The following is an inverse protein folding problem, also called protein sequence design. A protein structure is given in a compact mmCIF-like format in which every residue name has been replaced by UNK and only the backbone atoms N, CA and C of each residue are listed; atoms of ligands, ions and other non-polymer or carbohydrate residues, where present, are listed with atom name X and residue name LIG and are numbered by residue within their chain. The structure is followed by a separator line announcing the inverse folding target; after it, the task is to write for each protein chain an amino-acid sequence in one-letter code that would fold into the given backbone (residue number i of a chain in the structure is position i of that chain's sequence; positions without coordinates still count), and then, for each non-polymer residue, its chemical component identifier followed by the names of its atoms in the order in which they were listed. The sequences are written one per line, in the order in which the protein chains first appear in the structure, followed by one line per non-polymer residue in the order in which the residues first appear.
data_IF_494612896844
#
_entry.id   IF_494612896844
#
_cell.length_a   1.000
_cell.length_b   1.000
_cell.length_c   1.000
_cell.angle_alpha   90.00
_cell.angle_beta   90.00
_cell.angle_gamma   90.00
#
_symmetry.space_group_name_H-M   'P 1'
#
loop_
_entity.id
_entity.type
_entity.pdbx_description
1 polymer ?
#
# COMPACT_ATOMS: atom_id res chain seq x y z
N UNK A 1 26.84 -51.85 32.20
CA UNK A 1 26.46 -50.88 33.79
C UNK A 1 27.02 -50.08 34.06
N UNK A 2 29.02 -49.86 34.02
CA UNK A 2 29.58 -48.74 34.04
C UNK A 2 29.64 -47.82 33.29
N UNK A 3 29.73 -48.87 31.93
CA UNK A 3 29.92 -47.88 30.57
C UNK A 3 28.38 -47.00 30.21
N UNK A 4 27.41 -47.60 30.64
CA UNK A 4 26.12 -46.92 30.19
C UNK A 4 26.20 -45.72 31.38
N UNK A 5 26.32 -46.16 32.59
CA UNK A 5 26.04 -44.74 33.50
C UNK A 5 27.32 -43.99 32.89
N UNK A 6 28.52 -44.14 32.02
CA UNK A 6 29.02 -43.25 31.66
C UNK A 6 28.55 -42.34 30.46
N UNK A 7 28.08 -43.57 29.74
CA UNK A 7 27.64 -42.71 28.94
C UNK A 7 25.97 -42.12 29.28
N UNK A 8 25.12 -42.01 29.88
CA UNK A 8 24.38 -41.30 30.30
C UNK A 8 24.93 -39.92 30.90
N UNK A 9 25.50 -40.19 31.98
CA UNK A 9 26.40 -39.07 32.12
C UNK A 9 27.14 -37.78 31.02
N UNK A 10 27.65 -38.47 30.22
CA UNK A 10 28.31 -37.77 28.91
C UNK A 10 26.85 -37.27 28.09
N UNK A 11 26.00 -37.59 28.04
CA UNK A 11 24.84 -37.19 27.58
C UNK A 11 24.02 -36.07 28.50
N UNK A 12 23.89 -36.17 29.77
CA UNK A 12 23.56 -35.55 30.40
C UNK A 12 24.69 -33.71 30.77
N UNK A 13 25.61 -33.75 30.88
CA UNK A 13 26.80 -33.25 30.73
C UNK A 13 26.56 -32.00 29.10
N UNK A 14 26.28 -32.77 27.86
CA UNK A 14 25.58 -32.21 27.00
C UNK A 14 24.89 -31.64 26.73
N UNK A 15 23.58 -32.40 27.20
CA UNK A 15 22.50 -31.17 27.07
C UNK A 15 22.82 -30.52 28.11
N UNK A 16 23.38 -30.27 29.35
CA UNK A 16 23.65 -29.02 29.93
C UNK A 16 24.16 -28.25 29.40
N UNK A 17 25.36 -28.44 28.80
CA UNK A 17 26.12 -27.34 27.93
C UNK A 17 24.97 -26.83 26.66
N UNK A 18 24.30 -27.50 26.03
CA UNK A 18 23.55 -26.99 25.23
C UNK A 18 22.55 -26.35 25.98
N UNK A 19 21.89 -26.37 26.69
CA UNK A 19 21.06 -25.20 27.21
C UNK A 19 21.59 -23.92 27.70
N UNK A 20 22.72 -24.12 28.34
CA UNK A 20 23.63 -23.00 28.86
C UNK A 20 24.11 -21.73 27.86
N UNK A 21 24.72 -22.74 26.65
CA UNK A 21 25.34 -21.98 25.16
C UNK A 21 23.96 -21.90 24.58
N UNK A 22 22.36 -22.21 24.63
CA UNK A 22 21.15 -21.66 24.01
C UNK A 22 20.61 -20.11 24.99
N UNK A 23 21.00 -20.27 26.21
CA UNK A 23 19.99 -19.50 27.52
C UNK A 23 21.37 -18.31 26.78
N UNK A 24 22.83 -18.48 27.10
CA UNK A 24 23.58 -17.23 27.12
C UNK A 24 23.45 -16.86 25.39
N UNK A 25 22.96 -17.50 24.41
CA UNK A 25 22.70 -16.61 23.52
C UNK A 25 21.55 -16.25 22.88
N UNK A 26 20.71 -16.33 23.98
CA UNK A 26 19.42 -15.69 23.73
C UNK A 26 18.82 -14.40 24.47
N UNK A 27 19.59 -15.03 25.80
CA UNK A 27 19.93 -13.39 26.68
C UNK A 27 21.21 -12.08 25.50
N UNK A 28 21.95 -12.95 24.90
CA UNK A 28 22.86 -12.34 24.27
C UNK A 28 22.17 -11.54 22.62
N UNK A 29 21.20 -12.15 22.39
CA UNK A 29 20.30 -11.36 20.90
C UNK A 29 19.12 -10.69 21.69
N UNK A 30 18.08 -11.34 23.22
CA UNK A 30 17.63 -10.11 23.60
C UNK A 30 18.52 -9.03 23.89
N UNK A 31 19.39 -8.81 24.49
CA UNK A 31 19.88 -7.62 24.61
C UNK A 31 20.35 -6.44 23.59
N UNK A 32 21.12 -6.92 22.55
CA UNK A 32 21.17 -6.59 21.34
C UNK A 32 19.81 -6.17 20.73
N UNK A 33 18.76 -6.69 20.80
CA UNK A 33 17.33 -6.66 20.42
C UNK A 33 16.89 -5.20 21.62
N UNK A 34 16.87 -5.04 22.62
CA UNK A 34 16.77 -4.19 23.54
C UNK A 34 17.48 -2.71 23.38
N UNK A 35 18.74 -3.33 22.81
CA UNK A 35 19.35 -2.30 22.49
C UNK A 35 18.96 -1.51 21.33
N UNK A 36 18.82 -2.19 20.21
CA UNK A 36 17.76 -1.82 19.30
C UNK A 36 16.86 -0.88 19.01
N UNK A 37 15.76 -1.68 20.07
CA UNK A 37 14.52 -1.03 20.49
C UNK A 37 14.77 0.50 21.36
N UNK A 38 15.62 0.61 22.20
CA UNK A 38 16.08 1.74 22.72
C UNK A 38 16.66 3.05 21.40
N UNK A 39 17.71 2.50 20.65
CA UNK A 39 18.00 3.11 19.57
C UNK A 39 16.63 3.90 18.73
N UNK A 40 15.97 3.11 18.03
CA UNK A 40 14.53 3.33 17.52
C UNK A 40 13.63 3.71 18.10
N UNK A 41 12.97 3.96 19.91
CA UNK A 41 12.77 4.50 20.41
C UNK A 41 13.37 6.17 20.54
N UNK A 42 14.43 6.38 20.43
CA UNK A 42 15.45 7.70 20.85
C UNK A 42 14.91 8.24 19.12
N UNK A 43 15.00 7.52 18.09
CA UNK A 43 14.74 7.99 16.75
C UNK A 43 13.76 8.14 16.61
N UNK A 44 12.76 7.72 16.82
CA UNK A 44 11.42 8.28 16.67
C UNK A 44 10.85 9.54 17.99
N UNK A 45 11.20 9.00 18.85
CA UNK A 45 11.02 10.78 19.62
C UNK A 45 11.52 11.73 19.31
N UNK A 46 13.48 12.21 18.60
CA UNK A 46 13.69 12.78 17.48
C UNK A 46 12.94 12.98 16.42
N UNK A 47 12.26 12.28 15.68
CA UNK A 47 11.47 12.49 14.66
C UNK A 47 10.03 13.51 14.75
N UNK A 48 9.46 12.69 16.31
CA UNK A 48 8.30 13.56 16.81
C UNK A 48 8.71 14.61 17.16
N UNK A 49 9.90 15.21 17.58
CA UNK A 49 9.71 16.55 17.79
C UNK A 49 10.41 17.12 16.71
N UNK A 50 11.00 16.80 15.96
CA UNK A 50 11.36 17.53 14.80
C UNK A 50 9.63 17.93 13.91
N UNK A 51 9.04 17.03 13.75
CA UNK A 51 8.10 17.25 13.18
C UNK A 51 7.13 18.04 13.85
N UNK A 52 6.80 17.79 15.04
CA UNK A 52 5.92 19.12 15.75
C UNK A 52 6.96 20.57 15.99
N UNK A 53 7.88 20.70 15.73
CA UNK A 53 8.52 22.16 15.85
C UNK A 53 8.68 22.55 14.40
N UNK A 54 8.38 21.73 13.44
CA UNK A 54 7.81 22.32 11.72
C UNK A 54 6.78 22.26 12.27
N UNK A 55 5.84 22.31 12.40
CA UNK A 55 4.25 22.74 12.80
C UNK A 55 3.86 23.72 13.43
N UNK A 56 4.39 23.76 14.60
CA UNK A 56 5.00 24.78 14.84
C UNK A 56 5.55 26.17 14.23
N UNK A 57 6.45 25.61 13.50
CA UNK A 57 6.90 26.89 12.85
C UNK A 57 6.04 27.24 11.45
N UNK A 58 5.16 26.31 10.94
CA UNK A 58 4.29 26.65 9.86
C UNK A 58 3.25 27.26 10.92
N UNK A 59 2.68 26.83 11.33
CA UNK A 59 1.42 27.66 12.62
C UNK A 59 1.94 29.29 12.41
N UNK A 60 3.13 29.48 13.59
CA UNK A 60 3.51 30.86 13.89
C UNK A 60 3.84 31.31 12.63
N UNK A 61 4.35 30.64 11.19
CA UNK A 61 4.38 31.91 10.38
C UNK A 61 3.08 32.17 9.82
N UNK A 62 2.45 31.39 9.22
CA UNK A 62 0.78 31.52 9.08
C UNK A 62 -0.63 32.32 9.74
N UNK A 63 0.09 32.44 11.09
CA UNK A 63 -0.58 33.59 12.37
C UNK A 63 0.33 34.46 12.92
N UNK A 64 1.36 34.40 12.14
CA UNK A 64 2.02 36.14 12.45
C UNK A 64 1.09 36.90 12.75
N UNK A 65 0.07 37.70 11.77
CA UNK A 65 -0.49 38.67 12.19
C UNK A 65 -1.41 38.48 13.08
N UNK A 66 -1.72 37.69 13.56
CA UNK A 66 -2.94 36.77 14.64
C UNK A 66 -2.64 36.10 15.77
N UNK A 67 -2.09 36.93 16.98
CA UNK A 67 -1.77 36.71 18.11
C UNK A 67 -2.98 35.56 18.84
N UNK A 68 -4.04 36.26 18.92
CA UNK A 68 -5.16 35.27 19.27
C UNK A 68 -5.13 33.76 19.14
N UNK A 69 -5.38 33.85 17.71
CA UNK A 69 -5.61 32.42 16.33
C UNK A 69 -4.15 31.70 16.70
N UNK A 70 -2.99 32.37 16.23
CA UNK A 70 -1.26 31.41 16.98
C UNK A 70 -1.67 30.93 18.32
N UNK A 71 -2.01 31.43 19.47
CA UNK A 71 -1.77 31.06 20.84
C UNK A 71 -3.20 29.80 20.84
N UNK A 72 -3.90 29.94 20.06
CA UNK A 72 -5.39 28.81 19.87
C UNK A 72 -4.77 27.81 19.30
N UNK A 73 -3.74 27.88 18.40
CA UNK A 73 -3.22 26.51 17.86
C UNK A 73 -2.21 25.85 17.99
N UNK A 74 -1.56 26.86 19.30
CA UNK A 74 -0.43 26.34 20.06
C UNK A 74 -0.64 24.79 20.64
N UNK A 75 0.61 24.05 20.07
CA UNK A 75 0.40 22.37 20.66
C UNK A 75 -0.44 21.92 19.91
N UNK A 76 -1.07 22.06 18.54
CA UNK A 76 -1.90 21.30 17.59
C UNK A 76 -0.47 21.15 16.45
N UNK A 77 -1.04 20.02 15.50
CA UNK A 77 -0.75 19.39 14.68
C UNK A 77 -1.37 20.50 13.19
N UNK A 78 -0.67 20.50 12.47
CA UNK A 78 -0.51 21.09 10.88
C UNK A 78 -2.43 21.15 10.54
N UNK A 79 -2.86 19.89 10.42
CA UNK A 79 -3.64 19.29 10.11
C UNK A 79 -4.87 19.74 10.88
N UNK A 80 -4.96 19.44 12.51
CA UNK A 80 -5.99 20.19 13.83
C UNK A 80 -5.76 21.29 13.35
N UNK A 81 -4.55 22.56 12.98
CA UNK A 81 -4.96 24.07 12.85
C UNK A 81 -5.76 24.26 12.24
N UNK A 82 -5.63 23.31 10.66
CA UNK A 82 -6.42 23.78 9.26
C UNK A 82 -7.77 22.77 9.86
N UNK A 83 -8.20 22.07 10.42
CA UNK A 83 -9.56 21.45 10.85
C UNK A 83 -10.62 22.41 11.80
N UNK A 84 -9.80 23.39 12.48
CA UNK A 84 -10.07 24.35 13.97
C UNK A 84 -10.69 25.66 12.90
N UNK A 85 -9.56 25.40 11.75
CA UNK A 85 -10.35 26.94 11.02
C UNK A 85 -11.32 26.92 10.19
N UNK A 86 -11.35 25.82 9.33
CA UNK A 86 -12.70 25.62 8.80
C UNK A 86 -13.73 25.89 9.45
N UNK A 87 -13.75 25.18 10.73
CA UNK A 87 -14.80 24.99 11.49
C UNK A 87 -14.86 27.03 11.58
N UNK A 88 -14.47 27.38 12.07
CA UNK A 88 -14.79 28.86 12.26
C UNK A 88 -14.96 29.83 10.57
N UNK A 89 -14.37 29.37 9.62
CA UNK A 89 -14.94 29.70 7.99
C UNK A 89 -16.60 28.99 8.27
N UNK A 90 -16.69 27.98 8.56
CA UNK A 90 -18.06 27.64 8.31
C UNK A 90 -19.23 28.99 9.14
N UNK A 91 -18.61 28.80 10.51
CA UNK A 91 -19.44 29.40 11.23
C UNK A 91 -19.41 30.59 11.12
N UNK A 92 -18.32 31.94 11.21
CA UNK A 92 -18.36 32.87 10.15
C UNK A 92 -19.53 32.88 8.90
N UNK A 93 -19.35 32.12 8.02
CA UNK A 93 -20.08 32.26 6.86
C UNK A 93 -21.45 32.12 7.64
N UNK A 94 -21.71 31.46 8.12
CA UNK A 94 -23.48 31.32 8.45
C UNK A 94 -23.84 32.72 9.65
N UNK A 95 -22.97 33.15 9.76
CA UNK A 95 -23.20 34.29 10.60
C UNK A 95 -23.48 35.35 9.52
N UNK A 96 -22.41 35.14 8.62
CA UNK A 96 -22.85 36.28 7.61
C UNK A 96 -23.97 36.34 6.67
N UNK A 97 -23.96 34.56 6.22
CA UNK A 97 -25.91 34.26 5.89
C UNK A 97 -26.81 35.14 5.95
N UNK A 98 -26.89 35.05 7.87
CA UNK A 98 -28.07 35.10 8.58
C UNK A 98 -28.07 36.87 8.32
N UNK A 99 -27.04 37.37 8.85
CA UNK A 99 -27.20 39.30 8.36
C UNK A 99 -27.42 39.42 6.75
N UNK A 100 -27.45 38.80 5.90
CA UNK A 100 -27.36 39.10 4.69
C UNK A 100 -28.93 38.60 4.18
N UNK A 101 -29.54 37.72 4.74
CA UNK A 101 -31.09 37.37 4.85
C UNK A 101 -31.43 38.43 5.81
N UNK A 102 -31.33 38.77 7.25
CA UNK A 102 -31.75 40.29 7.57
C UNK A 102 -31.75 41.16 6.77
N UNK A 103 -30.78 41.75 6.33
CA UNK A 103 -30.52 43.18 5.35
C UNK A 103 -31.29 42.71 4.41
N UNK A 104 -31.69 41.95 3.29
CA UNK A 104 -32.05 41.19 2.13
C UNK A 104 -33.62 42.06 2.65
N UNK A 105 -34.63 41.44 3.92
CA UNK A 105 -35.81 41.26 4.30
C UNK A 105 -35.97 43.31 4.53
N UNK A 106 -34.93 43.71 5.17
CA UNK A 106 -34.86 44.92 5.60
C UNK A 106 -34.87 45.72 4.38
N UNK A 107 -34.39 45.33 3.40
CA UNK A 107 -34.32 46.16 2.03
C UNK A 107 -35.68 46.17 1.00
N UNK A 108 -36.08 45.02 1.33
CA UNK A 108 -37.33 44.78 0.31
C UNK A 108 -38.15 45.62 1.49
N UNK A 109 -38.92 45.46 2.52
CA UNK A 109 -39.58 46.13 3.61
C UNK A 109 -39.66 48.15 2.98
N UNK A 110 -38.42 48.10 2.85
CA UNK A 110 -38.03 49.43 2.41
C UNK A 110 -38.68 50.07 1.16
N UNK A 111 -38.06 49.15 0.07
CA UNK A 111 -38.86 49.10 -1.66
C UNK A 111 -40.54 49.33 -1.33
N UNK A 112 -40.91 48.70 -0.36
CA UNK A 112 -42.46 48.48 -0.18
C UNK A 112 -42.80 49.55 0.20
N UNK A 113 -42.03 50.27 1.25
CA UNK A 113 -42.41 51.51 2.10
C UNK A 113 -42.53 52.49 0.92
N UNK A 114 -41.38 52.69 0.74
CA UNK A 114 -40.81 53.63 -0.74
C UNK A 114 -42.23 53.64 -2.10
N UNK A 115 -42.62 52.24 -2.47
CA UNK A 115 -43.57 52.16 -3.48
C UNK A 115 -44.94 52.90 -3.29
N UNK A 116 -44.77 52.64 -1.84
CA UNK A 116 -46.30 53.08 -0.93
C UNK A 116 -46.45 54.44 -0.63
N UNK A 117 -45.48 54.83 -0.35
CA UNK A 117 -45.18 56.42 -0.20
C UNK A 117 -45.28 57.02 -1.42
N UNK A 118 -44.47 56.90 -2.62
CA UNK A 118 -44.67 57.29 -4.56
C UNK A 118 -46.29 57.02 -4.67
N UNK A 119 -47.23 55.79 -4.34
CA UNK A 119 -48.08 55.98 -4.36
C UNK A 119 -49.44 56.59 -4.25
N UNK A 120 -48.80 56.83 -2.59
CA UNK A 120 -49.86 58.11 -1.71
C UNK A 120 -49.33 59.51 -2.25
N UNK A 121 -48.49 59.89 -3.00
CA UNK A 121 -47.49 60.98 -3.34
C UNK A 121 -48.18 61.45 -4.51
N UNK A 122 -48.52 60.20 -5.90
CA UNK A 122 -49.56 60.49 -6.70
C UNK A 122 -50.69 60.86 -7.03
N UNK A 123 -51.34 60.05 -5.21
CA UNK A 123 -52.98 60.14 -5.03
C UNK A 123 -53.01 61.45 -4.54
N UNK A 124 -52.35 62.05 -4.22
CA UNK A 124 -52.36 63.33 -3.65
C UNK A 124 -52.33 64.34 -4.19
N UNK A 125 -51.38 64.07 -5.32
CA UNK A 125 -51.18 65.01 -6.61
C UNK A 125 -52.34 64.69 -7.47
N UNK A 126 -52.90 63.79 -7.95
CA UNK A 126 -54.29 63.77 -8.53
C UNK A 126 -55.46 64.15 -7.83
N UNK A 127 -55.41 64.17 -6.02
CA UNK A 127 -56.47 64.86 -5.60
C UNK A 127 -56.50 66.18 -5.48
N UNK A 128 -55.18 66.23 -5.86
CA UNK A 128 -55.13 68.33 -6.06
C UNK A 128 -55.37 68.81 -7.42
N UNK A 129 -54.88 67.62 -8.28
CA UNK A 129 -55.60 67.69 -9.95
C UNK A 129 -56.88 67.69 -10.28
N UNK A 130 -57.82 66.82 -9.45
CA UNK A 130 -59.36 67.22 -9.47
C UNK A 130 -59.67 67.35 -8.49
N UNK A 131 -59.12 68.90 -7.81
CA UNK A 131 -59.56 69.88 -7.52
C UNK A 131 -59.70 71.18 -8.13
N UNK A 132 -58.77 71.35 -9.05
CA UNK A 132 -58.84 72.50 -9.72
C UNK A 132 -59.45 71.71 -11.23
N UNK A 133 -60.65 72.01 -11.44
CA UNK A 133 -61.88 71.67 -11.98
C UNK A 133 -61.34 71.95 -13.40
N UNK A 134 -62.02 71.95 -14.34
CA UNK A 134 -62.11 72.12 -15.77
C UNK A 134 -62.11 71.32 -16.93
N UNK A 135 -63.34 70.50 -17.05
CA UNK A 135 -64.19 69.89 -18.19
C UNK A 135 -63.94 71.27 -19.57
N UNK A 136 -62.66 71.53 -20.56
CA UNK A 136 -63.11 72.13 -21.64
C UNK A 136 -61.61 72.65 -22.40
N UNK A 137 -61.76 72.28 -23.77
CA UNK A 137 -61.76 72.48 -24.89
C UNK A 137 -60.26 71.67 -25.35
N UNK A 138 -60.36 70.33 -25.87
CA UNK A 138 -58.87 69.96 -26.86
C UNK A 138 -59.49 70.25 -28.13
N UNK A 139 -59.92 71.46 -28.78
CA UNK A 139 -60.01 72.18 -29.79
C UNK A 139 -59.46 73.26 -30.07
N UNK A 140 -59.17 73.99 -29.56
CA UNK A 140 -57.95 75.51 -29.96
C UNK A 140 -56.81 75.24 -29.06
N UNK A 141 -56.25 74.55 -28.27
CA UNK A 141 -54.95 74.47 -28.45
C UNK A 141 -53.83 75.50 -29.53
N UNK A 142 -53.66 76.50 -28.73
CA UNK A 142 -52.50 77.45 -29.46
C UNK A 142 -51.69 77.01 -30.30
N UNK A 143 -51.27 76.92 -31.48
CA UNK A 143 -49.87 76.59 -32.61
C UNK A 143 -48.52 76.19 -31.63
N UNK A 144 -48.52 77.38 -30.61
CA UNK A 144 -47.56 76.73 -29.71
C UNK A 144 -47.48 75.41 -28.50
N UNK A 145 -49.16 74.82 -28.21
CA UNK A 145 -49.28 74.39 -27.28
C UNK A 145 -49.04 72.44 -27.53
N UNK A 146 -49.52 72.84 -28.94
CA UNK A 146 -49.51 71.75 -29.68
C UNK A 146 -47.90 71.19 -30.33
N UNK A 147 -47.16 72.24 -30.61
CA UNK A 147 -45.01 72.34 -30.89
C UNK A 147 -44.91 71.78 -29.72
N UNK A 148 -45.13 72.33 -28.05
CA UNK A 148 -45.15 71.73 -26.78
C UNK A 148 -44.93 70.91 -26.65
N UNK A 149 -46.33 70.06 -27.14
CA UNK A 149 -46.55 68.08 -26.82
C UNK A 149 -45.46 67.70 -27.77
N UNK A 150 -45.31 68.11 -29.12
CA UNK A 150 -44.27 67.16 -30.23
C UNK A 150 -43.37 67.47 -29.69
N UNK A 151 -42.53 68.22 -28.91
CA UNK A 151 -41.00 68.41 -28.61
C UNK A 151 -41.21 67.72 -27.49
N UNK A 152 -42.33 67.42 -26.38
CA UNK A 152 -42.22 66.55 -25.51
C UNK A 152 -42.09 65.25 -25.59
N UNK A 153 -43.48 64.75 -26.33
CA UNK A 153 -43.09 63.43 -26.96
C UNK A 153 -41.50 63.10 -27.73
N UNK A 154 -41.12 64.20 -28.23
CA UNK A 154 -39.91 63.69 -28.84
C UNK A 154 -38.62 63.47 -28.02
N UNK A 155 -38.85 64.20 -26.85
CA UNK A 155 -37.57 64.46 -25.84
C UNK A 155 -37.80 63.10 -25.17
N UNK A 156 -39.35 62.18 -24.95
CA UNK A 156 -39.41 61.43 -24.09
C UNK A 156 -39.17 59.65 -24.99
N UNK A 157 -39.30 60.22 -26.14
CA UNK A 157 -38.71 59.49 -27.48
C UNK A 157 -37.08 58.87 -27.50
N UNK A 158 -36.14 60.17 -27.75
CA UNK A 158 -35.28 60.16 -27.05
C UNK A 158 -34.52 59.94 -25.69
N UNK A 159 -35.09 59.80 -24.43
CA UNK A 159 -35.08 59.48 -23.45
C UNK A 159 -34.96 57.74 -23.16
N UNK A 160 -36.32 57.12 -24.07
CA UNK A 160 -36.23 55.87 -24.02
C UNK A 160 -35.15 55.25 -25.10
N UNK A 161 -34.75 55.93 -25.94
CA UNK A 161 -33.71 55.30 -27.10
C UNK A 161 -32.54 55.46 -25.89
N UNK A 162 -32.18 56.40 -25.44
CA UNK A 162 -30.87 56.99 -24.46
C UNK A 162 -30.91 55.70 -23.72
N UNK A 163 -32.07 55.39 -22.90
CA UNK A 163 -32.04 54.50 -21.85
C UNK A 163 -32.13 52.97 -22.55
N UNK A 164 -32.04 52.65 -23.49
CA UNK A 164 -32.17 50.90 -23.76
C UNK A 164 -30.85 51.53 -25.29
N UNK A 165 -30.10 52.29 -25.31
CA UNK A 165 -28.38 52.21 -25.47
C UNK A 165 -27.70 52.16 -24.77
N UNK A 166 -27.56 52.63 -23.55
CA UNK A 166 -27.10 52.57 -21.93
C UNK A 166 -27.51 51.04 -21.88
N UNK A 167 -28.81 49.89 -21.96
CA UNK A 167 -28.76 48.97 -21.56
C UNK A 167 -28.17 48.03 -22.30
N UNK A 168 -28.16 48.46 -23.51
CA UNK A 168 -27.23 47.50 -24.84
C UNK A 168 -25.75 47.41 -23.99
N UNK A 169 -25.17 49.09 -24.20
CA UNK A 169 -23.61 49.35 -23.59
C UNK A 169 -23.30 48.58 -22.37
N UNK A 170 -24.18 48.68 -21.74
CA UNK A 170 -24.11 47.65 -19.92
C UNK A 170 -24.16 46.39 -20.87
N UNK A 171 -24.49 45.56 -21.37
CA UNK A 171 -24.68 44.11 -21.25
C UNK A 171 -23.48 43.84 -22.60
N UNK A 172 -23.21 45.03 -23.57
CA UNK A 172 -21.98 44.14 -23.92
C UNK A 172 -20.12 44.60 -23.20
N UNK A 173 -20.94 45.56 -22.12
CA UNK A 173 -19.68 45.64 -21.23
C UNK A 173 -19.53 44.35 -20.06
N UNK A 174 -20.61 43.90 -19.84
CA UNK A 174 -20.17 42.74 -19.03
C UNK A 174 -19.91 41.49 -20.12
N UNK A 175 -20.16 41.42 -21.22
CA UNK A 175 -20.31 40.21 -22.01
C UNK A 175 -18.02 40.49 -22.41
N UNK A 176 -17.45 41.78 -22.60
CA UNK A 176 -16.82 42.18 -22.74
C UNK A 176 -15.62 41.92 -21.23
N UNK A 177 -15.99 42.17 -20.07
CA UNK A 177 -15.79 41.84 -19.13
C UNK A 177 -15.52 40.40 -18.66
N UNK A 178 -16.55 39.87 -19.17
CA UNK A 178 -16.01 37.68 -19.46
C UNK A 178 -15.41 37.25 -20.12
N UNK A 179 -15.46 37.69 -21.48
CA UNK A 179 -14.45 37.09 -21.94
C UNK A 179 -12.76 37.80 -22.13
N UNK A 180 -12.63 38.55 -20.79
CA UNK A 180 -11.33 39.45 -20.38
C UNK A 180 -10.93 38.38 -19.59
N UNK A 181 -12.03 38.09 -18.39
CA UNK A 181 -11.86 36.58 -17.47
C UNK A 181 -11.46 35.13 -18.28
N UNK A 182 -11.98 35.24 -18.95
CA UNK A 182 -11.71 33.86 -19.83
C UNK A 182 -10.54 33.81 -20.46
N UNK A 183 -10.21 35.15 -21.08
CA UNK A 183 -8.75 35.25 -21.67
C UNK A 183 -7.68 34.88 -21.10
N UNK A 184 -7.86 35.45 -19.73
CA UNK A 184 -6.55 35.39 -18.47
C UNK A 184 -6.92 33.88 -17.89
N UNK A 185 -8.08 33.24 -18.02
CA UNK A 185 -8.26 31.84 -17.55
C UNK A 185 -7.93 31.01 -18.95
N UNK A 186 -7.74 31.05 -19.78
CA UNK A 186 -7.33 29.75 -20.50
C UNK A 186 -5.83 29.53 -20.67
N UNK A 187 -5.03 30.92 -20.53
CA UNK A 187 -3.24 30.47 -20.16
C UNK A 187 -3.46 29.66 -19.43
N UNK A 188 -3.88 30.12 -18.32
CA UNK A 188 -3.30 28.93 -17.20
C UNK A 188 -3.70 27.59 -16.91
N UNK A 189 -5.43 27.44 -17.50
CA UNK A 189 -5.82 25.93 -17.97
C UNK A 189 -5.01 25.12 -18.82
N UNK A 190 -4.18 26.13 -20.03
CA UNK A 190 -3.69 25.56 -21.41
C UNK A 190 -2.07 25.27 -20.50
N UNK A 191 -1.14 25.86 -19.82
CA UNK A 191 -0.44 25.81 -18.93
C UNK A 191 -0.46 24.44 -17.94
N UNK A 192 -1.05 24.88 -17.68
CA UNK A 192 -1.39 23.27 -16.44
C UNK A 192 -1.99 21.96 -17.24
N UNK A 193 -3.18 21.96 -18.14
CA UNK A 193 -2.80 21.04 -18.94
C UNK A 193 -1.34 20.15 -19.77
N UNK A 194 -0.86 21.28 -20.61
CA UNK A 194 0.88 20.98 -20.68
C UNK A 194 1.51 20.32 -20.29
N UNK A 195 1.63 21.06 -18.82
CA UNK A 195 2.27 20.75 -17.38
C UNK A 195 1.99 19.11 -17.50
N UNK A 196 0.66 18.51 -16.95
CA UNK A 196 0.23 18.16 -17.24
C UNK A 196 0.66 16.22 -17.92
N UNK A 197 0.40 16.85 -19.39
CA UNK A 197 1.25 15.94 -20.13
C UNK A 197 2.61 15.71 -20.16
N UNK A 198 3.44 16.90 -19.81
CA UNK A 198 4.80 16.69 -20.10
C UNK A 198 4.99 15.57 -18.66
N UNK A 199 4.36 15.64 -17.53
CA UNK A 199 4.56 14.43 -16.23
C UNK A 199 4.26 13.33 -16.81
N UNK A 200 3.01 13.14 -17.57
CA UNK A 200 2.77 11.94 -18.00
C UNK A 200 3.86 11.34 -19.04
N UNK A 201 4.14 12.51 -19.88
CA UNK A 201 5.43 11.92 -20.72
C UNK A 201 6.72 10.90 -20.16
N UNK A 202 6.67 11.83 -18.90
CA UNK A 202 7.93 11.57 -18.34
C UNK A 202 8.08 10.38 -17.20
N UNK A 203 6.63 9.93 -16.89
CA UNK A 203 6.46 8.78 -16.17
C UNK A 203 5.78 7.35 -17.06
N UNK A 204 5.64 7.61 -18.46
CA UNK A 204 5.91 7.12 -19.15
C UNK A 204 7.01 6.62 -19.90
N UNK A 205 7.73 7.10 -19.71
CA UNK A 205 9.48 7.16 -20.22
C UNK A 205 9.91 6.18 -19.21
N UNK A 206 9.75 6.95 -17.97
CA UNK A 206 10.77 6.18 -16.79
C UNK A 206 10.18 4.48 -16.61
N UNK A 207 8.39 4.15 -16.84
CA UNK A 207 7.65 3.03 -16.82
C UNK A 207 8.51 1.74 -18.13
N UNK A 208 8.74 2.42 -19.00
CA UNK A 208 9.23 1.92 -20.33
C UNK A 208 10.90 1.35 -19.58
N UNK A 209 11.26 2.13 -19.12
CA UNK A 209 13.17 1.88 -18.99
C UNK A 209 13.04 1.04 -17.65
N UNK A 210 11.80 0.95 -16.73
CA UNK A 210 11.56 0.00 -15.86
C UNK A 210 11.00 -1.51 -16.59
N UNK A 211 10.36 -1.37 -17.39
CA UNK A 211 9.76 -2.30 -18.08
C UNK A 211 11.25 -3.39 -18.55
N UNK A 212 12.20 -2.71 -19.60
CA UNK A 212 13.20 -2.95 -20.09
C UNK A 212 14.26 -3.90 -18.83
N UNK A 213 14.06 -2.73 -17.72
CA UNK A 213 15.27 -3.65 -16.84
C UNK A 213 14.19 -5.09 -16.46
N UNK A 214 13.10 -4.95 -16.00
CA UNK A 214 12.33 -6.04 -15.21
C UNK A 214 12.83 -6.94 -16.68
N UNK A 215 12.56 -6.88 -17.55
CA UNK A 215 12.62 -7.74 -19.18
C UNK A 215 13.94 -8.73 -18.43
N UNK A 216 15.37 -7.62 -18.63
CA UNK A 216 16.53 -8.12 -18.38
C UNK A 216 16.88 -8.69 -16.86
N UNK A 217 16.27 -8.62 -16.12
CA UNK A 217 16.22 -9.55 -14.53
C UNK A 217 15.49 -10.81 -14.93
N UNK A 218 14.43 -10.70 -15.53
CA UNK A 218 13.89 -11.99 -15.98
C UNK A 218 14.74 -12.76 -17.37
N UNK A 219 15.32 -12.62 -18.21
CA UNK A 219 16.02 -12.95 -18.95
C UNK A 219 17.26 -14.02 -18.14
N UNK A 220 17.97 -12.74 -17.16
CA UNK A 220 18.93 -13.03 -16.60
C UNK A 220 19.04 -14.16 -15.26
N UNK A 221 17.76 -14.27 -14.33
CA UNK A 221 17.03 -15.10 -13.75
C UNK A 221 16.83 -16.47 -14.72
N UNK A 222 16.40 -16.18 -15.66
CA UNK A 222 16.01 -17.92 -16.44
C UNK A 222 17.46 -17.99 -16.95
N UNK A 223 18.55 -17.63 -17.19
CA UNK A 223 19.68 -18.26 -18.16
C UNK A 223 20.19 -18.75 -16.57
N UNK A 224 20.33 -18.00 -15.03
CA UNK A 224 20.87 -18.97 -14.56
C UNK A 224 20.13 -19.75 -13.68
N UNK A 225 18.62 -19.76 -13.96
CA UNK A 225 17.96 -20.78 -13.55
C UNK A 225 18.84 -22.28 -14.52
N UNK A 226 18.33 -22.33 -15.95
CA UNK A 226 19.05 -23.24 -17.07
C UNK A 226 20.81 -23.26 -16.72
N UNK A 227 21.25 -22.46 -16.44
CA UNK A 227 22.69 -23.40 -16.09
C UNK A 227 22.58 -24.24 -14.37
N UNK A 228 21.96 -23.71 -13.47
CA UNK A 228 21.88 -24.28 -12.24
C UNK A 228 20.75 -25.63 -12.53
N UNK A 229 20.01 -26.24 -13.61
CA UNK A 229 19.47 -27.15 -14.05
C UNK A 229 20.19 -28.05 -14.42
N UNK A 230 21.17 -27.31 -15.71
CA UNK A 230 22.04 -28.25 -16.29
C UNK A 230 23.50 -28.63 -15.69
N UNK A 231 24.10 -27.80 -14.36
CA UNK A 231 24.93 -28.20 -13.57
C UNK A 231 24.60 -29.61 -12.41
N UNK A 232 22.71 -29.12 -12.03
CA UNK A 232 22.67 -30.15 -11.81
C UNK A 232 22.02 -31.58 -12.14
N UNK A 233 22.18 -31.41 -13.62
CA UNK A 233 21.42 -32.44 -14.13
C UNK A 233 22.92 -33.39 -14.40
N UNK A 234 23.96 -32.69 -14.61
CA UNK A 234 25.22 -33.26 -14.80
C UNK A 234 26.24 -33.53 -13.72
N UNK A 235 25.86 -33.27 -12.36
CA UNK A 235 25.76 -34.25 -11.55
C UNK A 235 25.03 -35.45 -11.23
N UNK A 236 24.00 -34.79 -11.02
CA UNK A 236 22.97 -36.24 -11.56
C UNK A 236 23.40 -37.67 -11.94
N UNK A 237 23.89 -37.04 -13.22
CA UNK A 237 24.16 -38.52 -14.65
C UNK A 237 25.99 -39.06 -14.31
N UNK A 238 27.03 -38.18 -13.45
CA UNK A 238 28.00 -38.22 -12.85
C UNK A 238 27.63 -39.22 -11.74
N UNK A 239 26.93 -38.71 -10.76
CA UNK A 239 26.80 -39.84 -9.71
C UNK A 239 26.09 -41.16 -10.06
N UNK A 240 25.17 -41.04 -10.73
CA UNK A 240 24.49 -42.39 -11.53
C UNK A 240 25.92 -43.03 -11.98
N UNK A 241 26.62 -42.21 -12.81
CA UNK A 241 27.55 -43.42 -13.46
C UNK A 241 28.84 -44.28 -12.58
N UNK A 242 28.55 -43.37 -11.37
CA UNK A 242 29.80 -43.26 -10.22
C UNK A 242 29.08 -44.80 -9.44
N UNK A 243 27.91 -44.81 -9.24
CA UNK A 243 27.09 -45.74 -8.63
C UNK A 243 26.76 -47.11 -9.07
N UNK A 244 27.13 -46.77 -10.84
CA UNK A 244 26.77 -47.95 -11.86
C UNK A 244 28.26 -48.65 -11.60
N UNK A 245 29.17 -47.61 -11.39
CA UNK A 245 30.49 -48.54 -11.58
C UNK A 245 30.95 -49.16 -10.67
N UNK A 246 30.30 -48.60 -9.61
CA UNK A 246 30.45 -49.45 -7.94
C UNK A 246 29.69 -50.42 -7.72
N UNK A 247 28.42 -50.56 -8.07
CA UNK A 247 27.30 -51.68 -8.52
C UNK A 247 28.15 -52.69 -9.02
N UNK A 248 28.83 -52.59 -10.26
CA UNK A 248 29.23 -53.34 -10.93
C UNK A 248 30.79 -54.11 -10.42
N UNK A 249 31.43 -53.13 -9.96
CA UNK A 249 32.75 -53.91 -9.25
C UNK A 249 32.16 -54.72 -7.88
N UNK A 250 30.92 -54.57 -7.26
CA UNK A 250 30.27 -55.22 -5.91
C UNK A 250 29.84 -56.32 -6.95
N UNK A 251 29.66 -56.26 -7.72
CA UNK A 251 29.02 -57.88 -8.35
C UNK A 251 30.38 -58.51 -9.07
N UNK A 252 31.00 -57.82 -9.70
CA UNK A 252 32.55 -58.99 -9.89
C UNK A 252 32.63 -59.85 -8.96
N UNK A 253 33.40 -58.94 -7.65
CA UNK A 253 33.53 -59.23 -6.64
C UNK A 253 32.49 -60.80 -5.66
N UNK A 254 31.40 -60.40 -5.93
CA UNK A 254 30.56 -61.41 -5.64
C UNK A 254 30.92 -62.61 -6.43
N UNK A 255 30.76 -62.79 -7.65
CA UNK A 255 30.91 -63.62 -8.91
C UNK A 255 32.26 -64.19 -8.43
N UNK A 256 33.36 -63.86 -7.88
CA UNK A 256 34.50 -64.13 -7.45
C UNK A 256 34.68 -64.72 -6.28
N UNK A 257 34.16 -64.50 -5.34
CA UNK A 257 33.57 -65.01 -4.24
C UNK A 257 32.82 -66.13 -4.15
N UNK A 258 32.24 -66.58 -5.05
CA UNK A 258 30.72 -66.79 -5.12
C UNK A 258 31.77 -68.76 -6.31
N UNK A 259 32.58 -67.94 -7.37
CA UNK A 259 33.73 -68.95 -7.71
C UNK A 259 34.79 -69.75 -6.85
N UNK A 260 35.25 -68.99 -6.01
CA UNK A 260 36.04 -69.47 -4.90
C UNK A 260 35.28 -70.17 -3.83
N UNK A 261 34.38 -70.12 -3.64
CA UNK A 261 33.40 -70.98 -2.75
C UNK A 261 32.95 -72.45 -3.68
N UNK A 262 32.56 -72.18 -4.80
CA UNK A 262 32.08 -73.05 -5.20
C UNK A 262 33.41 -74.17 -5.32
N UNK A 263 34.96 -73.84 -5.60
CA UNK A 263 35.95 -74.38 -5.61
C UNK A 263 36.31 -75.32 -4.44
N UNK A 264 35.89 -74.27 -3.35
CA UNK A 264 36.31 -75.02 -1.96
C UNK A 264 35.21 -76.03 -1.75
N UNK A 265 33.76 -75.85 -2.21
CA UNK A 265 32.82 -76.34 -1.63
C UNK A 265 32.83 -78.06 -2.57
N UNK A 266 33.82 -78.25 -3.96
CA UNK A 266 33.98 -79.03 -4.49
C UNK A 266 35.03 -79.72 -4.07
N UNK A 267 36.26 -79.29 -3.04
CA UNK A 267 37.06 -79.74 -2.88
C UNK A 267 37.11 -80.03 -1.23
N UNK A 268 36.22 -79.77 -0.18
CA UNK A 268 35.31 -80.21 0.75
C UNK A 268 34.33 -81.59 0.47
N UNK A 269 33.74 -81.52 -0.71
CA UNK A 269 32.86 -82.92 -0.85
C UNK A 269 33.98 -83.69 -1.90
N UNK A 270 35.17 -84.00 -1.99
CA UNK A 270 36.00 -84.68 -2.16
C UNK A 270 36.82 -85.53 -1.06
N UNK A 271 36.64 -83.99 0.38
CA UNK A 271 37.44 -84.62 1.71
C UNK A 271 36.45 -85.60 2.53
N UNK A 272 35.02 -85.69 2.19
CA UNK A 272 34.14 -86.59 3.21
C UNK A 272 33.20 -87.67 2.71
N UNK A 273 33.96 -88.57 2.40
CA UNK A 273 33.35 -90.34 2.21
C UNK A 273 34.59 -90.91 3.01
N UNK A 274 34.71 -90.89 4.60
CA UNK A 274 34.73 -92.14 4.85
C UNK A 274 34.10 -92.34 6.49
N UNK A 275 33.70 -93.59 7.21
CA UNK A 275 33.05 -94.14 7.91
C UNK A 275 31.77 -93.50 8.45
N UNK A 276 30.75 -94.52 8.07
CA UNK A 276 30.25 -95.44 8.79
C UNK A 276 29.46 -95.22 10.17
N UNK A 277 28.20 -95.15 10.44
CA UNK A 277 27.60 -96.38 11.23
C UNK A 277 27.03 -95.53 12.48
N UNK A 278 25.72 -95.72 12.82
CA UNK A 278 24.77 -96.50 12.80
C UNK A 278 23.73 -96.57 14.20
N UNK A 279 22.53 -96.53 14.09
CA UNK A 279 21.65 -96.96 15.77
C UNK A 279 20.41 -95.72 15.47
N UNK A 280 19.37 -96.02 15.55
CA UNK A 280 18.08 -95.56 15.82
C UNK A 280 17.72 -95.70 16.96
N UNK A 281 16.40 -95.06 16.82
CA UNK A 281 15.43 -95.10 18.56
C UNK A 281 14.69 -94.12 18.48
N UNK A 282 13.19 -94.45 18.81
CA UNK A 282 11.92 -93.98 18.12
C UNK A 282 11.58 -92.94 19.02
N UNK A 283 10.51 -91.96 18.39
CA UNK A 283 9.39 -91.80 18.53
C UNK A 283 8.88 -90.55 18.30
N UNK A 284 7.98 -90.32 17.56
CA UNK A 284 6.76 -89.40 17.17
C UNK A 284 6.15 -88.63 18.17
N UNK A 285 6.18 -87.16 18.41
CA UNK A 285 4.56 -86.74 18.76
C UNK A 285 4.56 -85.03 17.80
N UNK A 286 3.54 -84.95 16.97
CA UNK A 286 2.83 -83.42 16.56
C UNK A 286 3.54 -82.36 17.16
N UNK A 287 3.62 -81.13 16.63
CA UNK A 287 2.97 -80.49 15.57
C UNK A 287 3.40 -79.16 15.47
N UNK A 288 2.36 -78.25 14.43
CA UNK A 288 2.86 -77.12 13.69
C UNK A 288 2.90 -76.11 14.46
N UNK A 289 3.04 -74.30 13.72
CA UNK A 289 3.86 -74.04 13.24
C UNK A 289 3.70 -72.76 14.10
N UNK A 290 5.12 -71.90 13.84
CA UNK A 290 5.06 -70.35 13.79
C UNK A 290 6.15 -69.33 15.12
N UNK A 291 6.75 -68.90 15.67
CA UNK A 291 7.22 -68.26 16.51
C UNK A 291 9.22 -68.29 16.67
N UNK A 292 9.85 -68.64 15.54
CA UNK A 292 11.29 -67.87 15.44
C UNK A 292 11.74 -66.47 16.23
N UNK A 293 11.83 -65.86 17.37
CA UNK A 293 12.06 -65.23 17.59
C UNK A 293 14.11 -65.45 17.77
N UNK A 294 14.25 -65.13 16.37
CA UNK A 294 16.06 -64.72 16.16
C UNK A 294 16.05 -63.54 15.69
N UNK A 295 16.56 -62.97 16.85
CA UNK A 295 16.87 -60.82 16.77
C UNK A 295 18.52 -60.98 16.00
N UNK A 296 17.33 -60.08 14.50
CA UNK A 296 18.41 -59.43 13.94
C UNK A 296 19.89 -58.99 15.11
N UNK A 297 21.24 -59.33 14.41
CA UNK A 297 22.35 -58.88 14.29
C UNK A 297 22.93 -58.22 12.96
N UNK A 298 22.17 -57.11 12.76
CA UNK A 298 22.89 -56.13 11.18
C UNK A 298 24.20 -55.83 11.94
N UNK A 299 25.22 -55.94 11.09
CA UNK A 299 26.29 -55.13 11.51
C UNK A 299 26.43 -53.59 11.61
N UNK A 300 26.82 -53.50 12.58
CA UNK A 300 26.73 -51.79 13.24
C UNK A 300 26.90 -50.95 12.27
N UNK A 301 28.34 -51.24 11.49
CA UNK A 301 28.27 -49.95 10.18
C UNK A 301 27.46 -49.88 9.03
N UNK A 302 26.15 -50.81 8.77
CA UNK A 302 24.91 -50.43 8.04
C UNK A 302 24.21 -49.33 8.81
N UNK A 303 24.17 -49.37 10.21
CA UNK A 303 23.38 -48.74 10.69
C UNK A 303 23.91 -47.10 10.81
N UNK A 304 24.94 -47.08 11.15
CA UNK A 304 26.06 -45.60 10.69
C UNK A 304 25.91 -45.31 9.82
N UNK A 305 26.11 -46.20 8.48
CA UNK A 305 26.22 -45.49 7.26
C UNK A 305 24.28 -44.99 7.02
N UNK A 306 23.71 -45.68 7.52
CA UNK A 306 22.07 -45.34 7.07
C UNK A 306 21.46 -43.98 7.90
N UNK A 307 22.44 -43.91 9.22
CA UNK A 307 22.37 -42.28 9.78
C UNK A 307 23.43 -41.25 9.36
N UNK A 308 24.26 -41.44 8.72
CA UNK A 308 25.16 -40.48 8.01
C UNK A 308 24.14 -40.37 6.44
N UNK A 309 23.70 -41.09 6.06
CA UNK A 309 23.04 -40.65 4.63
C UNK A 309 22.01 -40.21 5.16
N UNK A 310 20.84 -40.45 6.44
CA UNK A 310 20.00 -39.49 6.39
C UNK A 310 20.32 -37.68 7.17
N UNK A 311 21.64 -38.25 7.92
CA UNK A 311 22.12 -36.31 8.29
C UNK A 311 22.17 -35.67 7.17
N UNK A 312 22.40 -36.40 6.04
CA UNK A 312 23.18 -35.44 5.02
C UNK A 312 21.94 -35.36 3.90
N UNK A 313 20.80 -35.84 3.93
CA UNK A 313 19.30 -35.66 3.27
C UNK A 313 18.84 -34.82 4.43
N UNK A 314 18.60 -34.71 5.65
CA UNK A 314 18.21 -33.87 6.46
C UNK A 314 19.18 -31.91 6.55
N UNK A 315 20.16 -31.66 6.30
CA UNK A 315 21.06 -30.91 5.67
C UNK A 315 21.05 -30.49 4.04
N UNK A 316 20.93 -31.12 3.20
CA UNK A 316 20.36 -30.78 1.82
C UNK A 316 18.66 -30.10 1.83
N UNK A 317 17.55 -30.84 2.83
CA UNK A 317 16.35 -31.04 2.72
C UNK A 317 15.82 -29.55 3.63
N UNK A 318 16.54 -29.00 4.44
CA UNK A 318 16.46 -27.53 5.02
C UNK A 318 15.54 -27.50 5.93
N UNK A 319 14.96 -29.05 6.38
CA UNK A 319 13.52 -29.31 7.17
C UNK A 319 14.30 -29.34 8.38
N UNK A 320 14.14 -27.81 9.22
CA UNK A 320 14.59 -28.43 10.61
C UNK A 320 13.40 -27.98 11.19
N UNK A 321 13.57 -29.27 12.16
CA UNK A 321 12.22 -29.47 13.39
C UNK A 321 11.60 -28.86 13.78
N UNK A 322 10.33 -28.01 13.30
CA UNK A 322 9.54 -27.00 13.52
C UNK A 322 9.29 -27.56 15.43
N UNK A 323 9.28 -25.91 15.91
CA UNK A 323 8.86 -26.04 17.40
C UNK A 323 7.31 -26.40 17.18
#
# INVERSE_FOLDING_TARGET
KVDELRSKINLLEGDRKAYYENSYYTQKRNRERIGQLRKENKDLRKQLRDRLSADDHVIGQAFQEKPVERAAMANKTGRDAIQAMDYKVCDTKKKLNALKHVTSGKQKRLQELQTANQALKKESGEASSNAAGGDGDDANASPEAQKLRDLENKMDKTSMKLKEAEHIKRTYEQIKARLHEDHLSFGNSLDSMEKEIRDCRVEIAELRLREEEAKRNKEEAQLKLKKTEETVYTERKRREQEIQQLKAEAEEKRLHYEKIERRIAQRESSSTQDIGGGGGGERSFSAAPGGSQQQLQQPPERITDLQEAFQRIKEATGVSDLP
#
